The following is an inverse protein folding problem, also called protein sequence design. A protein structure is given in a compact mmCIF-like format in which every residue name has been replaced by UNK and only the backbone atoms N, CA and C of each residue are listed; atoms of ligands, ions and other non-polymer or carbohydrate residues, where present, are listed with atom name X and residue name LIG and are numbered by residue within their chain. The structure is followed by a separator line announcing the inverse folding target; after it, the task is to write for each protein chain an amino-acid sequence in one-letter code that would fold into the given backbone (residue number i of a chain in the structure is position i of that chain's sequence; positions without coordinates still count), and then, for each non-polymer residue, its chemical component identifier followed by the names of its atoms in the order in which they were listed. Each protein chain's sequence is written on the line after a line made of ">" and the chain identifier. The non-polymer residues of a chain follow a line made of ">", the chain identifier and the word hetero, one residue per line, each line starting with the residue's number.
data_IF_525490145144
#
_entry.id   IF_525490145144
#
_cell.length_a   1.000
_cell.length_b   1.000
_cell.length_c   1.000
_cell.angle_alpha   90.00
_cell.angle_beta   90.00
_cell.angle_gamma   90.00
#
_symmetry.space_group_name_H-M   'P 1'
#
loop_
_entity.id
_entity.type
_entity.pdbx_description
1 polymer ?
#
# COMPACT_ATOMS: atom_id res chain seq x y z
N UNK A 1 13.09 -8.10 -21.10
CA UNK A 1 11.94 -8.65 -19.62
C UNK A 1 11.21 -9.41 -19.86
N UNK A 2 11.44 -10.29 -18.99
CA UNK A 2 10.63 -11.28 -18.55
C UNK A 2 8.81 -10.39 -18.37
N UNK A 3 7.94 -11.25 -19.11
CA UNK A 3 6.51 -10.49 -19.19
C UNK A 3 5.91 -11.43 -17.66
N UNK A 4 5.41 -9.35 -16.74
CA UNK A 4 5.48 -9.77 -15.48
C UNK A 4 3.48 -10.89 -15.34
N UNK A 5 3.88 -11.74 -14.81
CA UNK A 5 2.46 -12.21 -14.73
C UNK A 5 1.33 -11.09 -13.59
N UNK A 6 0.22 -11.47 -14.39
CA UNK A 6 -0.93 -10.75 -14.38
C UNK A 6 -1.78 -11.58 -13.31
N UNK A 7 -2.51 -10.79 -11.83
CA UNK A 7 -3.06 -11.73 -10.85
C UNK A 7 -4.25 -11.06 -10.58
N UNK A 8 -5.24 -11.59 -10.41
CA UNK A 8 -6.21 -11.07 -9.30
C UNK A 8 -6.38 -10.81 -7.96
N UNK A 9 -7.24 -10.11 -7.46
CA UNK A 9 -6.88 -10.22 -6.10
C UNK A 9 -7.03 -11.29 -4.88
N UNK A 10 -7.84 -12.19 -5.94
CA UNK A 10 -7.95 -13.76 -5.29
C UNK A 10 -6.40 -14.79 -5.62
N UNK A 11 -6.54 -14.62 -6.58
CA UNK A 11 -5.32 -15.03 -6.69
C UNK A 11 -3.37 -14.19 -6.09
N UNK A 12 -3.73 -12.85 -5.98
CA UNK A 12 -2.90 -12.73 -4.77
C UNK A 12 -2.85 -13.12 -3.73
N UNK A 13 -3.99 -12.95 -2.59
CA UNK A 13 -4.57 -13.75 -1.56
C UNK A 13 -3.61 -15.34 -1.44
N UNK A 14 -4.65 -15.98 -2.54
CA UNK A 14 -3.65 -17.30 -2.50
C UNK A 14 -1.96 -17.35 -2.53
N UNK A 15 -1.58 -16.27 -3.43
CA UNK A 15 -0.16 -16.49 -3.35
C UNK A 15 0.87 -15.73 -2.27
N UNK A 16 0.04 -15.28 -1.22
CA UNK A 16 0.30 -15.25 0.14
C UNK A 16 0.64 -15.68 1.45
N UNK A 17 -0.26 -17.10 1.33
CA UNK A 17 -0.60 -18.51 1.19
C UNK A 17 0.80 -19.29 1.26
N UNK A 18 1.34 -19.35 0.05
CA UNK A 18 3.05 -19.82 -0.33
C UNK A 18 4.36 -19.36 0.63
N UNK A 19 4.08 -17.89 1.38
CA UNK A 19 5.11 -17.72 2.42
C UNK A 19 6.77 -17.06 1.50
N UNK A 20 6.28 -17.01 0.76
CA UNK A 20 7.16 -16.53 -0.58
C UNK A 20 7.24 -15.08 -0.69
N UNK A 21 8.65 -14.47 -0.62
CA UNK A 21 8.69 -13.13 -0.67
C UNK A 21 7.41 -12.44 -2.00
N UNK A 22 6.54 -11.54 -2.08
CA UNK A 22 6.07 -11.26 -3.12
C UNK A 22 6.00 -9.24 -3.21
N UNK A 23 6.30 -9.39 -4.68
CA UNK A 23 6.32 -8.51 -4.75
C UNK A 23 5.10 -8.18 -5.88
N UNK A 24 4.02 -6.68 -5.98
CA UNK A 24 2.49 -6.70 -6.00
C UNK A 24 2.36 -5.07 -6.78
N UNK A 25 3.32 -5.16 -8.25
CA UNK A 25 2.99 -3.73 -9.31
C UNK A 25 1.12 -3.55 -9.42
N UNK A 26 0.28 -2.86 -8.89
CA UNK A 26 -0.58 -2.44 -9.95
C UNK A 26 -1.43 -0.92 -9.55
N UNK A 27 -2.43 -0.48 -10.07
CA UNK A 27 -2.89 0.86 -9.76
C UNK A 27 -3.36 0.83 -8.42
N UNK A 28 -3.81 2.35 -8.16
CA UNK A 28 -3.51 2.69 -6.75
C UNK A 28 -5.21 2.19 -6.36
N UNK A 29 -5.87 2.12 -5.60
CA UNK A 29 -6.75 2.10 -4.86
C UNK A 29 -7.68 0.44 -5.22
N UNK A 30 -7.36 -0.35 -5.64
CA UNK A 30 -7.44 -1.83 -6.21
C UNK A 30 -6.58 -2.57 -4.80
N UNK A 31 -7.16 -2.50 -3.57
CA UNK A 31 -7.25 -3.01 -2.17
C UNK A 31 -6.03 -3.77 -2.16
N UNK A 32 -4.46 -3.80 -2.88
CA UNK A 32 -3.36 -4.46 -2.30
C UNK A 32 -3.28 -4.46 -1.03
N UNK A 33 -3.12 -3.05 -0.11
CA UNK A 33 -2.99 -3.04 0.86
C UNK A 33 -4.01 -4.04 1.61
N UNK A 34 -5.15 -3.93 1.77
CA UNK A 34 -6.28 -4.61 2.41
C UNK A 34 -6.35 -6.11 1.61
N UNK A 35 -5.98 -6.60 0.58
CA UNK A 35 -5.41 -8.09 0.57
C UNK A 35 -4.29 -8.88 1.21
N UNK A 36 -3.63 -7.62 2.03
CA UNK A 36 -2.52 -8.46 2.71
C UNK A 36 -2.84 -7.82 4.10
N UNK A 37 -3.46 -7.31 4.39
CA UNK A 37 -4.20 -6.84 5.99
C UNK A 37 -5.00 -8.38 6.38
N UNK A 38 -6.36 -7.97 5.34
CA UNK A 38 -7.20 -9.42 5.35
C UNK A 38 -6.70 -10.72 5.31
N UNK A 39 -5.49 -10.80 5.13
CA UNK A 39 -4.77 -12.33 4.92
C UNK A 39 -3.94 -12.09 6.26
N UNK A 40 -3.18 -11.49 6.88
CA UNK A 40 -2.67 -11.56 8.28
C UNK A 40 -3.79 -11.22 9.24
N UNK A 41 -5.02 -11.05 9.21
CA UNK A 41 -5.69 -11.48 10.32
C UNK A 41 -6.57 -11.95 10.12
N UNK A 42 -6.55 -13.18 8.66
CA UNK A 42 -7.23 -14.87 8.20
C UNK A 42 -6.27 -16.09 9.02
N UNK A 43 -5.13 -15.51 9.08
CA UNK A 43 -4.04 -16.58 9.55
C UNK A 43 -3.28 -16.32 10.85
N UNK A 44 -3.80 -14.92 11.68
CA UNK A 44 -3.49 -14.39 12.68
C UNK A 44 -2.08 -14.27 12.47
N UNK A 45 -1.35 -13.84 11.66
CA UNK A 45 -0.30 -12.98 11.66
C UNK A 45 -0.18 -11.37 12.04
N UNK A 46 0.66 -11.15 12.39
CA UNK A 46 0.60 -9.58 12.76
C UNK A 46 1.39 -8.42 11.41
N UNK A 47 1.20 -7.82 11.33
CA UNK A 47 2.57 -6.90 9.89
C UNK A 47 3.03 -6.07 10.69
N UNK A 48 4.37 -6.07 10.51
CA UNK A 48 5.40 -4.64 10.16
C UNK A 48 4.82 -4.02 9.13
N UNK A 49 4.50 -3.20 9.09
CA UNK A 49 4.08 -2.47 8.19
C UNK A 49 5.24 -1.06 7.77
N UNK A 50 5.47 -0.81 6.71
CA UNK A 50 6.92 0.29 6.48
C UNK A 50 6.02 0.73 5.06
N UNK A 51 5.70 2.11 5.09
CA UNK A 51 5.44 3.07 4.17
C UNK A 51 6.18 3.36 3.76
N UNK A 52 6.84 3.03 2.27
CA UNK A 52 8.08 3.90 1.36
C UNK A 52 7.64 5.01 0.77
N UNK A 53 7.06 5.45 0.69
CA UNK A 53 6.55 6.98 0.27
C UNK A 53 7.12 7.91 1.28
N UNK A 54 7.86 8.75 1.14
CA UNK A 54 8.82 9.88 1.50
C UNK A 54 9.49 9.56 2.52
N UNK A 55 9.98 8.06 2.89
CA UNK A 55 10.59 7.35 3.82
C UNK A 55 12.02 7.86 3.93
N UNK A 56 13.01 8.37 4.55
CA UNK A 56 14.61 8.64 5.00
C UNK A 56 15.08 7.50 4.93
N UNK A 57 16.38 6.87 4.32
CA UNK A 57 16.90 5.81 4.27
C UNK A 57 17.64 6.13 5.96
N UNK A 58 17.28 6.53 6.71
CA UNK A 58 17.87 6.39 8.15
C UNK A 58 16.32 5.97 9.15
N UNK A 59 14.72 6.24 8.71
CA UNK A 59 13.79 5.42 9.08
C UNK A 59 14.12 3.94 8.77
N UNK A 60 14.25 3.62 7.23
CA UNK A 60 13.98 2.40 7.08
C UNK A 60 15.55 1.30 7.25
N UNK A 61 16.77 2.25 7.96
CA UNK A 61 17.54 1.70 8.56
C UNK A 61 17.99 1.23 9.08
N UNK A 62 17.06 2.45 10.40
CA UNK A 62 17.29 2.43 11.83
C UNK A 62 18.22 3.39 12.52
N UNK A 63 18.09 4.25 13.09
CA UNK A 63 18.59 5.08 13.52
C UNK A 63 19.89 4.96 14.30
N UNK A 64 21.01 5.47 14.06
CA UNK A 64 22.33 4.53 15.53
C UNK A 64 22.06 5.31 16.70
N UNK A 65 22.03 4.86 18.00
CA UNK A 65 21.68 4.92 19.30
C UNK A 65 22.49 4.44 20.37
N UNK A 66 22.63 5.06 20.89
CA UNK A 66 23.78 4.71 21.93
C UNK A 66 22.83 3.97 23.35
N UNK A 67 23.69 2.79 23.29
CA UNK A 67 22.97 1.35 23.96
C UNK A 67 23.86 1.30 25.24
N UNK A 68 22.97 1.12 26.28
CA UNK A 68 23.57 0.76 27.44
C UNK A 68 23.16 -0.78 27.97
N UNK A 69 23.86 -1.61 28.09
CA UNK A 69 23.17 -3.42 28.36
C UNK A 69 22.87 -3.11 29.83
N UNK A 70 21.01 -3.86 29.67
CA UNK A 70 20.46 -3.86 30.98
C UNK A 70 20.55 -4.94 31.86
N UNK A 71 21.84 -5.10 32.45
CA UNK A 71 21.98 -6.50 32.45
C UNK A 71 21.78 -6.39 34.48
N UNK A 72 20.67 -7.19 34.76
CA UNK A 72 20.43 -7.52 36.08
C UNK A 72 22.11 -8.40 36.84
N UNK A 73 22.60 -7.71 37.73
CA UNK A 73 23.57 -8.34 37.90
C UNK A 73 22.79 -9.39 39.74
N UNK A 74 22.89 -10.17 39.38
CA UNK A 74 22.61 -11.27 40.46
C UNK A 74 23.54 -11.63 41.13
N UNK A 75 25.36 -12.06 40.75
CA UNK A 75 26.44 -13.01 41.39
C UNK A 75 27.29 -11.81 40.59
N UNK A 76 28.31 -11.38 41.78
CA UNK A 76 29.72 -10.44 41.16
C UNK A 76 30.72 -12.02 41.24
N UNK A 77 30.63 -12.33 40.05
CA UNK A 77 32.30 -13.19 39.53
C UNK A 77 33.44 -12.05 38.90
N UNK A 78 34.13 -12.18 39.66
CA UNK A 78 35.27 -11.16 38.70
C UNK A 78 35.90 -11.81 37.44
N UNK A 79 35.33 -11.95 36.36
CA UNK A 79 36.10 -12.17 34.85
C UNK A 79 36.97 -11.83 34.09
N UNK A 80 37.97 -10.73 34.91
CA UNK A 80 39.04 -9.70 34.28
C UNK A 80 40.24 -10.92 33.54
N UNK A 81 39.73 -11.56 34.49
CA UNK A 81 41.11 -12.54 33.61
C UNK A 81 40.51 -13.39 32.41
N UNK A 82 39.39 -13.61 31.72
CA UNK A 82 38.53 -14.48 30.54
C UNK A 82 38.44 -13.00 29.70
N UNK A 83 38.11 -11.89 30.32
CA UNK A 83 37.76 -10.42 29.16
C UNK A 83 39.00 -10.29 28.79
N UNK A 84 40.37 -10.48 29.51
CA UNK A 84 41.81 -10.41 28.97
C UNK A 84 42.35 -11.22 27.76
N UNK A 85 42.01 -12.50 28.27
CA UNK A 85 41.93 -13.46 27.31
C UNK A 85 40.90 -13.45 26.01
N UNK A 86 39.91 -13.28 26.14
CA UNK A 86 39.57 -12.78 24.61
C UNK A 86 39.81 -11.02 24.18
N UNK A 87 40.13 -10.57 24.80
CA UNK A 87 40.81 -9.28 23.74
C UNK A 87 42.07 -9.67 23.42
N UNK A 88 42.98 -10.36 24.08
CA UNK A 88 43.77 -10.58 23.62
C UNK A 88 43.78 -11.59 22.17
N UNK A 89 42.93 -12.73 22.10
CA UNK A 89 42.46 -13.31 21.00
C UNK A 89 41.87 -12.56 20.01
N UNK A 90 41.00 -11.55 19.91
CA UNK A 90 40.51 -10.55 19.37
C UNK A 90 41.82 -9.82 18.54
N UNK A 91 42.68 -9.15 19.27
CA UNK A 91 43.88 -8.40 18.57
C UNK A 91 44.66 -9.58 17.74
N UNK A 92 45.36 -11.14 18.06
CA UNK A 92 45.33 -12.07 17.37
C UNK A 92 45.11 -11.93 15.73
N UNK A 93 43.83 -11.74 16.15
CA UNK A 93 42.86 -12.22 14.61
C UNK A 93 42.75 -11.13 13.98
N UNK A 94 43.04 -9.96 14.65
CA UNK A 94 43.16 -8.41 14.00
C UNK A 94 44.25 -8.22 13.31
N UNK A 95 45.29 -8.53 13.84
CA UNK A 95 46.87 -8.64 13.24
C UNK A 95 46.59 -9.72 11.73
N UNK A 96 46.60 -11.04 12.30
CA UNK A 96 46.42 -11.97 11.25
C UNK A 96 45.44 -11.72 10.09
N UNK A 97 44.17 -10.66 9.76
CA UNK A 97 43.88 -10.33 9.07
C UNK A 97 44.14 -9.00 8.35
N UNK A 98 44.97 -8.41 8.82
CA UNK A 98 45.63 -7.47 8.15
C UNK A 98 46.89 -8.04 7.55
N UNK A 99 47.72 -9.16 8.08
CA UNK A 99 48.79 -10.22 7.45
C UNK A 99 47.60 -10.48 6.14
N UNK A 100 46.75 -11.05 6.17
CA UNK A 100 46.06 -11.78 5.04
C UNK A 100 45.46 -10.72 3.96
N UNK A 101 45.38 -9.86 4.57
CA UNK A 101 44.76 -8.70 3.27
C UNK A 101 46.30 -8.03 2.62
N UNK A 102 47.64 -8.45 3.14
CA UNK A 102 48.66 -7.76 2.64
C UNK A 102 49.19 -8.86 1.49
N UNK A 103 48.53 -10.30 1.34
CA UNK A 103 48.54 -11.51 0.64
C UNK A 103 47.74 -12.10 -0.37
N UNK A 104 47.08 -11.24 -0.77
CA UNK A 104 45.82 -11.45 -1.83
C UNK A 104 45.06 -13.20 -1.49
N UNK A 105 45.14 -13.24 0.03
CA UNK A 105 44.49 -14.68 0.17
C UNK A 105 43.21 -14.80 0.05
N UNK A 106 42.34 -15.87 -0.08
CA UNK A 106 40.76 -15.96 -0.14
C UNK A 106 39.85 -15.27 0.83
N UNK A 107 38.70 -14.71 -0.23
CA UNK A 107 37.70 -14.16 0.87
C UNK A 107 37.35 -14.74 1.76
N UNK A 108 37.01 -16.54 1.37
CA UNK A 108 36.46 -17.41 2.64
C UNK A 108 37.08 -17.56 3.65
N UNK A 109 38.67 -17.19 3.51
CA UNK A 109 39.30 -17.29 5.58
C UNK A 109 38.96 -16.16 5.70
N UNK A 110 38.65 -14.52 5.22
CA UNK A 110 38.45 -13.56 5.86
C UNK A 110 37.19 -13.67 6.36
N UNK A 111 36.21 -13.99 5.91
CA UNK A 111 34.76 -14.31 6.48
C UNK A 111 34.74 -15.09 7.35
N UNK A 112 35.45 -15.56 7.74
CA UNK A 112 35.82 -17.03 8.92
C UNK A 112 36.01 -16.39 10.07
N UNK A 113 37.29 -15.43 9.71
CA UNK A 113 38.02 -14.82 10.89
C UNK A 113 36.79 -13.38 11.49
N UNK A 114 36.29 -13.17 10.62
CA UNK A 114 35.28 -11.91 11.03
C UNK A 114 34.07 -11.95 11.67
N UNK A 115 33.59 -13.67 11.12
CA UNK A 115 32.48 -14.31 11.83
C UNK A 115 32.63 -14.62 12.95
N UNK A 116 34.35 -15.08 13.27
CA UNK A 116 34.71 -15.47 14.63
C UNK A 116 35.05 -13.75 15.51
N UNK A 117 35.59 -13.50 15.14
CA UNK A 117 35.31 -12.24 15.66
C UNK A 117 34.16 -11.61 16.20
N UNK A 118 33.31 -10.95 15.73
CA UNK A 118 31.99 -10.94 15.77
C UNK A 118 31.31 -11.80 17.19
N UNK A 119 31.85 -12.99 17.03
CA UNK A 119 31.64 -14.18 18.28
C UNK A 119 31.79 -13.64 19.73
N UNK A 120 33.23 -13.31 19.31
CA UNK A 120 34.25 -13.14 20.91
C UNK A 120 34.04 -11.43 20.99
N UNK A 121 33.21 -10.81 19.93
CA UNK A 121 33.43 -9.69 20.51
C UNK A 121 31.53 -9.13 21.29
N UNK A 122 30.82 -9.97 20.92
CA UNK A 122 29.49 -10.12 21.68
C UNK A 122 29.78 -10.91 22.67
N UNK A 123 30.53 -12.01 22.95
CA UNK A 123 30.94 -12.35 24.08
C UNK A 123 31.59 -11.42 24.76
N UNK A 124 32.50 -10.68 24.58
CA UNK A 124 33.24 -9.50 25.10
C UNK A 124 32.50 -8.43 25.99
N UNK A 125 31.61 -7.78 25.40
CA UNK A 125 30.14 -7.46 26.02
C UNK A 125 29.26 -7.93 26.84
N UNK A 126 28.95 -9.32 26.91
CA UNK A 126 28.43 -9.68 28.09
C UNK A 126 29.09 -10.11 29.33
N UNK A 127 30.78 -10.49 28.99
CA UNK A 127 31.30 -10.33 30.52
C UNK A 127 31.50 -8.90 30.97
N UNK A 128 32.02 -8.40 30.00
CA UNK A 128 32.49 -6.60 30.64
C UNK A 128 31.00 -6.15 31.18
N UNK A 129 29.88 -6.15 30.67
CA UNK A 129 28.84 -6.07 31.78
C UNK A 129 28.25 -6.47 32.80
N UNK A 130 28.87 -8.36 32.90
CA UNK A 130 28.99 -8.80 34.11
C UNK A 130 29.57 -8.26 35.01
N UNK A 131 31.09 -7.79 34.43
CA UNK A 131 32.06 -7.13 35.81
C UNK A 131 31.64 -6.20 36.14
N UNK A 132 30.53 -4.96 35.55
CA UNK A 132 30.26 -4.18 36.01
C UNK A 132 30.75 -2.74 35.24
N UNK A 133 31.55 -3.00 34.43
CA UNK A 133 32.17 -2.13 33.35
C UNK A 133 30.66 -1.82 31.98
N UNK A 134 30.02 -1.15 32.33
CA UNK A 134 29.72 -0.21 31.24
C UNK A 134 30.55 -0.10 30.06
N UNK A 135 30.61 -0.99 29.20
CA UNK A 135 30.57 -0.25 27.25
C UNK A 135 29.69 -0.21 26.86
N UNK A 136 29.55 1.46 26.45
CA UNK A 136 28.76 2.23 25.39
C UNK A 136 28.84 1.02 23.96
N UNK A 137 27.76 0.83 23.57
CA UNK A 137 27.86 0.16 22.20
C UNK A 137 26.68 0.90 21.07
N UNK A 138 27.15 1.55 19.65
CA UNK A 138 26.36 1.82 19.03
C UNK A 138 25.33 1.04 18.52
N UNK A 139 24.09 0.98 18.65
CA UNK A 139 22.90 -0.17 17.83
C UNK A 139 22.14 0.66 17.14
N UNK A 140 21.73 0.33 15.68
CA UNK A 140 20.84 1.02 15.43
C UNK A 140 19.27 0.63 15.44
N UNK A 141 18.26 2.12 15.99
CA UNK A 141 16.88 1.56 17.03
C UNK A 141 16.03 1.81 15.42
N UNK A 142 15.23 0.90 15.52
CA UNK A 142 13.99 0.90 14.41
C UNK A 142 12.62 1.34 15.33
N UNK A 143 11.49 2.11 15.01
CA UNK A 143 10.24 2.40 15.68
C UNK A 143 10.32 1.56 17.36
N UNK A 144 9.54 1.63 18.33
CA UNK A 144 9.54 0.83 19.19
C UNK A 144 8.42 0.09 18.94
N UNK A 145 7.43 0.33 18.29
CA UNK A 145 6.58 -0.86 17.91
C UNK A 145 7.14 -2.04 16.64
N UNK A 146 8.33 -1.64 16.53
CA UNK A 146 8.81 -2.70 15.40
C UNK A 146 9.98 -3.61 16.36
N UNK A 147 9.87 -3.28 17.93
CA UNK A 147 11.06 -4.00 18.89
C UNK A 147 10.69 -5.73 19.01
N UNK A 148 8.95 -5.80 18.87
CA UNK A 148 8.34 -7.03 18.97
C UNK A 148 8.82 -8.19 17.99
N UNK A 149 8.86 -7.25 16.55
CA UNK A 149 8.99 -7.98 15.32
C UNK A 149 10.61 -8.49 15.44
N UNK A 150 11.70 -7.85 15.54
CA UNK A 150 12.85 -7.43 15.71
C UNK A 150 13.00 -9.19 16.86
N UNK A 151 12.96 -8.83 17.95
CA UNK A 151 13.33 -9.99 19.35
C UNK A 151 12.39 -11.31 18.76
N UNK A 152 11.67 -11.58 18.23
CA UNK A 152 11.06 -12.72 17.98
C UNK A 152 11.40 -13.37 16.19
N UNK A 153 12.16 -12.36 15.49
CA UNK A 153 13.36 -12.47 14.37
C UNK A 153 11.79 -12.72 12.86
N UNK A 154 10.94 -12.13 13.82
CA UNK A 154 9.59 -11.71 12.54
C UNK A 154 8.89 -12.87 12.45
N UNK A 155 8.93 -14.19 13.19
CA UNK A 155 8.25 -15.16 13.23
C UNK A 155 6.78 -14.62 13.85
N UNK A 156 5.43 -15.73 13.07
CA UNK A 156 4.36 -14.96 13.16
C UNK A 156 4.06 -13.50 12.54
N UNK A 157 4.86 -13.45 11.54
CA UNK A 157 4.83 -11.67 11.13
C UNK A 157 4.87 -11.83 9.77
N UNK A 158 4.53 -10.75 9.07
CA UNK A 158 4.84 -10.33 7.25
C UNK A 158 5.45 -9.11 7.70
N UNK A 159 6.34 -8.63 7.08
CA UNK A 159 7.04 -7.34 7.21
C UNK A 159 6.30 -7.01 5.29
N UNK A 160 5.70 -5.98 5.37
CA UNK A 160 5.25 -5.50 4.31
C UNK A 160 5.71 -4.35 3.96
N UNK A 161 5.89 -3.84 3.05
CA UNK A 161 6.36 -2.55 2.11
C UNK A 161 5.56 -1.80 1.38
N UNK A 162 4.74 -0.70 1.65
CA UNK A 162 4.06 -0.47 0.75
C UNK A 162 4.08 0.80 0.30
N UNK A 163 4.13 0.82 -1.24
CA UNK A 163 4.11 2.52 -2.18
C UNK A 163 6.07 1.90 -2.04
N UNK A 164 6.48 0.80 -2.57
CA UNK A 164 7.62 0.26 -2.27
C UNK A 164 8.32 0.58 -3.49
N UNK A 165 8.22 1.78 -4.89
CA UNK A 165 8.66 2.44 -5.51
C UNK A 165 8.57 3.92 -5.50
N UNK A 166 7.86 4.57 -4.93
CA UNK A 166 8.06 5.84 -3.94
C UNK A 166 9.15 5.92 -3.40
N UNK A 167 9.97 5.07 -2.64
CA UNK A 167 11.29 5.15 -1.73
C UNK A 167 12.17 6.04 -2.66
N UNK A 168 13.24 6.55 -2.00
CA UNK A 168 14.21 7.09 -2.80
C UNK A 168 15.17 6.07 -3.05
N UNK A 169 16.14 6.49 -4.28
CA UNK A 169 17.03 5.52 -4.22
C UNK A 169 17.82 4.38 -3.22
N UNK A 170 18.14 5.46 -2.04
CA UNK A 170 19.10 5.74 -0.78
C UNK A 170 18.47 4.73 -0.14
N UNK A 171 16.99 4.73 0.27
CA UNK A 171 16.23 3.98 0.92
C UNK A 171 15.81 2.30 0.31
N UNK A 172 15.83 2.77 -0.50
CA UNK A 172 15.29 0.70 -1.64
C UNK A 172 16.84 0.77 -1.04
N UNK A 173 17.62 0.75 -1.41
CA UNK A 173 19.47 0.58 -1.17
C UNK A 173 19.50 -0.69 0.40
N UNK A 174 18.29 0.09 1.44
CA UNK A 174 18.47 -0.54 2.44
C UNK A 174 17.73 -2.12 2.59
N UNK A 175 16.94 -1.98 1.54
CA UNK A 175 16.19 -3.40 1.17
C UNK A 175 16.79 -4.59 0.47
N UNK A 176 18.11 -4.60 0.22
CA UNK A 176 18.40 -5.58 -0.04
C UNK A 176 19.35 -6.28 1.05
N UNK A 177 19.67 -5.65 2.28
CA UNK A 177 19.82 -6.63 3.22
C UNK A 177 18.34 -7.58 3.86
N UNK A 178 17.77 -6.74 3.83
CA UNK A 178 16.39 -6.88 4.34
C UNK A 178 15.55 -8.49 3.48
N UNK A 179 15.93 -8.40 1.80
CA UNK A 179 15.10 -9.32 1.28
C UNK A 179 15.56 -10.10 0.37
N UNK A 180 17.04 -10.47 1.20
CA UNK A 180 17.98 -11.35 1.20
C UNK A 180 17.37 -12.66 0.97
N UNK A 181 17.79 -13.22 -0.40
CA UNK A 181 17.09 -14.58 -0.85
C UNK A 181 16.98 -15.44 0.15
N UNK A 182 18.34 -15.74 1.12
CA UNK A 182 18.65 -17.12 1.87
C UNK A 182 18.06 -16.68 3.21
N UNK A 183 17.04 -16.77 3.97
CA UNK A 183 16.36 -15.95 5.01
C UNK A 183 17.25 -15.94 6.20
N UNK A 184 18.26 -16.37 6.27
CA UNK A 184 19.50 -17.10 7.41
C UNK A 184 20.33 -15.62 7.01
N UNK A 185 20.13 -14.80 6.06
CA UNK A 185 21.12 -13.90 5.96
C UNK A 185 20.26 -12.44 6.03
N UNK A 186 19.13 -12.75 6.27
CA UNK A 186 17.97 -11.01 6.48
C UNK A 186 18.55 -10.45 7.24
N UNK A 187 18.57 -9.48 7.04
CA UNK A 187 19.43 -8.53 8.51
C UNK A 187 18.14 -6.90 8.39
N UNK A 188 17.89 -6.72 9.46
CA UNK A 188 17.33 -5.41 9.50
C UNK A 188 17.70 -4.64 10.59
N UNK A 189 18.22 -3.38 10.84
CA UNK A 189 18.85 -2.60 11.63
C UNK A 189 19.95 -3.46 12.93
N UNK A 190 20.62 -4.48 11.92
CA UNK A 190 21.53 -5.45 12.41
C UNK A 190 21.19 -6.75 13.03
N UNK A 191 19.56 -6.40 13.43
CA UNK A 191 18.77 -7.97 13.65
C UNK A 191 18.26 -8.54 12.60
N UNK A 192 18.59 -9.85 13.10
CA UNK A 192 17.87 -11.27 12.24
C UNK A 192 16.43 -11.13 11.57
N UNK A 193 15.67 -11.57 10.85
CA UNK A 193 14.76 -11.40 10.57
C UNK A 193 14.69 -12.78 9.33
N UNK A 194 14.69 -13.94 9.56
CA UNK A 194 14.94 -15.16 9.25
C UNK A 194 13.76 -15.76 8.83
N UNK A 195 12.36 -15.19 10.38
CA UNK A 195 11.18 -16.31 9.63
C UNK A 195 10.06 -15.02 9.62
N UNK A 196 10.25 -14.38 9.36
CA UNK A 196 9.12 -13.23 8.49
C UNK A 196 9.06 -13.43 7.21
N UNK A 197 7.50 -12.91 6.51
CA UNK A 197 7.07 -13.45 5.29
C UNK A 197 7.31 -11.64 4.54
N UNK A 198 8.01 -11.34 3.51
CA UNK A 198 7.94 -10.24 2.77
C UNK A 198 7.01 -10.10 1.75
N UNK A 199 6.44 -8.97 2.22
CA UNK A 199 5.46 -8.76 0.72
C UNK A 199 5.81 -6.95 0.38
N UNK A 200 5.63 -6.61 -0.47
CA UNK A 200 5.84 -5.17 -1.08
C UNK A 200 4.91 -5.42 -2.13
N UNK A 201 4.40 -3.82 -1.81
CA UNK A 201 3.39 -3.27 -3.14
C UNK A 201 4.17 -2.00 -3.58
N UNK A 202 3.43 -2.04 -4.87
CA UNK A 202 3.96 -0.27 -5.12
C UNK A 202 2.89 -0.06 -6.56
N UNK A 203 2.78 1.03 -6.99
CA UNK A 203 1.82 1.46 -8.07
C UNK A 203 2.76 1.07 -9.12
N UNK A 204 1.89 1.17 -10.45
CA UNK A 204 2.35 0.55 -12.07
C UNK A 204 1.94 2.56 -12.45
N UNK A 205 3.12 2.55 -13.08
CA UNK A 205 3.21 3.95 -13.70
C UNK A 205 2.57 3.64 -15.11
N UNK A 206 1.22 3.85 -15.02
CA UNK A 206 0.47 3.39 -16.07
C UNK A 206 -0.36 5.33 -16.83
N UNK A 207 0.48 5.70 -16.30
CA UNK A 207 0.12 7.40 -16.97
C UNK A 207 -0.88 8.17 -16.54
N UNK A 208 -2.03 7.43 -15.42
CA UNK A 208 -3.17 8.08 -14.79
C UNK A 208 -2.99 8.77 -13.86
N UNK A 209 -2.33 8.42 -13.35
CA UNK A 209 -1.61 9.51 -11.87
C UNK A 209 -0.69 10.53 -12.37
N UNK A 210 -0.84 11.66 -13.08
CA UNK A 210 0.34 12.31 -13.52
C UNK A 210 1.49 13.36 -12.64
N UNK A 211 1.21 13.01 -11.52
CA UNK A 211 1.97 13.36 -10.05
C UNK A 211 2.71 12.45 -9.29
N UNK A 212 2.77 11.35 -9.69
CA UNK A 212 3.38 10.21 -8.46
C UNK A 212 4.73 9.98 -9.53
N UNK A 213 6.05 10.79 -9.17
CA UNK A 213 7.66 10.12 -9.35
C UNK A 213 7.62 8.92 -8.68
N UNK A 214 7.75 7.95 -9.70
CA UNK A 214 7.79 6.33 -9.36
C UNK A 214 9.16 5.98 -9.83
N UNK A 215 10.08 5.57 -8.70
CA UNK A 215 11.26 5.11 -8.68
C UNK A 215 10.92 3.48 -9.73
N UNK A 216 12.09 3.59 -10.65
CA UNK A 216 12.43 2.30 -10.99
C UNK A 216 13.01 1.30 -10.18
N UNK A 217 12.42 0.16 -9.80
CA UNK A 217 13.09 -1.05 -9.38
C UNK A 217 14.36 -1.54 -9.94
N UNK A 218 15.44 -1.26 -9.35
CA UNK A 218 16.58 -1.91 -9.36
C UNK A 218 16.55 -3.76 -9.96
N UNK A 219 17.06 -3.96 -10.92
CA UNK A 219 16.62 -5.59 -11.32
C UNK A 219 17.19 -6.37 -10.20
N UNK A 220 18.36 -6.28 -9.59
CA UNK A 220 19.27 -7.08 -8.36
C UNK A 220 17.64 -7.02 -7.17
N UNK A 221 16.96 -5.86 -7.17
CA UNK A 221 15.49 -5.90 -5.44
C UNK A 221 15.01 -7.00 -6.43
N UNK A 222 14.33 -6.44 -7.76
CA UNK A 222 13.23 -7.66 -8.28
C UNK A 222 13.38 -8.79 -7.93
N UNK A 223 14.86 -9.15 -8.27
CA UNK A 223 15.14 -10.72 -8.19
C UNK A 223 15.02 -11.50 -6.94
N UNK A 224 14.79 -10.78 -6.30
CA UNK A 224 14.28 -11.44 -4.44
C UNK A 224 12.87 -11.51 -4.50
N UNK A 225 12.43 -10.90 -5.59
CA UNK A 225 10.72 -11.30 -5.23
C UNK A 225 10.00 -11.92 -6.22
N UNK A 226 9.33 -12.52 -5.87
CA UNK A 226 7.97 -13.08 -6.95
C UNK A 226 7.51 -11.79 -7.60
N UNK A 227 7.06 -11.49 -8.82
CA UNK A 227 7.17 -9.80 -9.37
C UNK A 227 5.69 -10.15 -9.89
N UNK A 228 4.64 -9.64 -9.60
CA UNK A 228 3.35 -9.58 -10.38
C UNK A 228 2.92 -8.45 -10.50
N UNK A 229 1.59 -8.50 -11.68
CA UNK A 229 1.01 -6.90 -11.67
C UNK A 229 -0.28 -7.30 -11.66
N UNK A 230 -1.03 -6.76 -10.77
CA UNK A 230 -2.71 -6.08 -10.00
C UNK A 230 -3.11 -6.01 -11.27
N UNK A 231 -4.09 -6.92 -11.93
CA UNK A 231 -4.91 -7.20 -13.05
C UNK A 231 -6.45 -6.07 -11.92
N UNK A 232 -7.23 -5.31 -12.20
CA UNK A 232 -8.28 -4.41 -12.07
C UNK A 232 -9.25 -5.44 -11.81
N UNK A 233 -10.19 -5.68 -10.46
CA UNK A 233 -10.67 -7.29 -9.91
C UNK A 233 -12.34 -6.36 -10.15
N UNK A 234 -13.10 -5.94 -11.20
CA UNK A 234 -14.34 -5.10 -10.83
C UNK A 234 -15.40 -5.82 -10.32
N UNK A 235 -15.51 -7.16 -10.32
CA UNK A 235 -16.29 -8.01 -10.50
C UNK A 235 -16.12 -8.42 -8.84
N UNK A 236 -14.86 -9.07 -8.01
CA UNK A 236 -14.04 -8.69 -6.73
C UNK A 236 -14.34 -7.92 -6.14
N UNK A 237 -14.00 -6.28 -6.37
CA UNK A 237 -14.74 -5.67 -5.80
C UNK A 237 -15.87 -5.36 -5.42
N UNK A 238 -16.82 -5.67 -6.60
CA UNK A 238 -18.23 -5.47 -6.26
C UNK A 238 -18.94 -6.09 -4.93
N UNK A 239 -18.38 -7.38 -5.13
CA UNK A 239 -18.77 -8.80 -4.53
C UNK A 239 -18.27 -8.24 -2.89
N UNK A 240 -17.12 -7.78 -2.61
CA UNK A 240 -16.37 -7.06 -1.76
C UNK A 240 -17.59 -6.05 -1.09
N UNK A 241 -17.86 -5.16 -1.32
CA UNK A 241 -18.34 -3.58 -1.54
C UNK A 241 -19.62 -4.11 -1.42
N UNK A 242 -20.68 -4.78 -1.83
CA UNK A 242 -21.93 -5.21 -1.27
C UNK A 242 -21.89 -6.14 -0.38
N UNK A 243 -20.94 -6.78 0.10
CA UNK A 243 -20.98 -7.68 1.55
C UNK A 243 -20.39 -6.26 2.48
N UNK A 244 -20.02 -5.45 2.60
CA UNK A 244 -19.47 -4.30 3.41
C UNK A 244 -20.90 -3.67 3.76
N UNK A 245 -21.34 -3.22 2.67
CA UNK A 245 -22.21 -2.10 2.58
C UNK A 245 -23.66 -2.86 2.42
N UNK A 246 -23.43 -4.12 2.95
CA UNK A 246 -25.41 -4.73 3.07
C UNK A 246 -26.30 -3.92 3.39
N UNK A 247 -26.30 -2.98 4.42
CA UNK A 247 -27.33 -2.47 5.05
C UNK A 247 -27.92 -0.99 4.04
N UNK A 248 -26.74 -0.82 3.11
CA UNK A 248 -27.17 0.15 2.29
C UNK A 248 -28.54 -0.03 1.28
N UNK A 249 -29.83 0.86 1.41
CA UNK A 249 -31.18 0.29 0.30
C UNK A 249 -29.51 0.64 -1.20
N UNK A 250 -30.76 -0.53 -2.03
CA UNK A 250 -29.53 0.11 -3.59
C UNK A 250 -28.13 -0.19 -3.68
N UNK A 251 -27.54 -0.84 -2.56
CA UNK A 251 -26.00 -0.36 -2.82
C UNK A 251 -25.16 -0.96 -4.06
N UNK A 252 -26.32 -2.18 -4.59
CA UNK A 252 -25.35 -2.68 -5.60
C UNK A 252 -25.53 -1.67 -7.30
N UNK A 253 -26.63 -0.88 -7.42
CA UNK A 253 -26.26 0.28 -8.47
C UNK A 253 -25.62 1.13 -8.13
N UNK A 254 -25.17 1.39 -6.87
CA UNK A 254 -24.47 2.29 -6.83
C UNK A 254 -22.73 2.16 -6.83
N UNK A 255 -22.84 1.28 -6.50
CA UNK A 255 -21.46 0.13 -7.44
C UNK A 255 -21.06 0.43 -8.14
N UNK A 256 -22.07 0.11 -9.23
CA UNK A 256 -22.47 -0.35 -10.49
C UNK A 256 -22.25 0.73 -11.08
N UNK A 257 -22.75 1.91 -10.68
CA UNK A 257 -22.39 3.21 -11.46
C UNK A 257 -21.57 4.23 -11.72
N UNK A 258 -20.64 3.69 -10.06
CA UNK A 258 -19.38 4.79 -9.88
C UNK A 258 -18.35 3.31 -10.82
N UNK A 259 -18.06 1.73 -10.39
CA UNK A 259 -17.44 1.58 -11.31
C UNK A 259 -17.26 1.02 -12.82
N UNK A 260 -18.45 1.62 -13.02
CA UNK A 260 -18.56 1.61 -15.15
C UNK A 260 -17.82 3.14 -14.99
N UNK A 261 -18.22 4.09 -14.57
CA UNK A 261 -17.59 5.60 -14.53
C UNK A 261 -16.08 5.51 -14.14
N UNK A 262 -15.27 4.34 -14.04
CA UNK A 262 -14.23 3.74 -13.46
C UNK A 262 -13.49 4.87 -11.97
N UNK A 263 -14.23 4.70 -11.57
CA UNK A 263 -14.14 5.11 -10.10
C UNK A 263 -12.88 4.11 -9.41
N UNK A 264 -12.48 4.17 -8.78
CA UNK A 264 -11.26 3.12 -8.18
C UNK A 264 -12.20 2.44 -7.10
N UNK A 265 -12.12 1.04 -6.45
CA UNK A 265 -12.72 0.70 -5.01
C UNK A 265 -12.70 0.95 -3.79
N UNK A 266 -11.39 1.93 -3.81
CA UNK A 266 -11.10 2.56 -2.42
C UNK A 266 -12.04 3.85 -2.71
N UNK A 267 -12.31 4.60 -3.79
CA UNK A 267 -13.15 5.79 -4.05
C UNK A 267 -14.13 5.70 -3.77
N UNK A 268 -15.07 4.85 -5.00
CA UNK A 268 -16.27 3.70 -4.22
C UNK A 268 -16.57 3.43 -2.56
N UNK A 269 -15.42 2.78 -1.78
CA UNK A 269 -15.87 2.85 -0.58
C UNK A 269 -15.90 3.63 0.11
N UNK A 270 -15.16 4.84 -0.06
CA UNK A 270 -15.17 6.23 0.47
C UNK A 270 -16.42 6.79 0.56
N UNK A 271 -16.79 7.02 -1.01
CA UNK A 271 -18.05 7.33 -1.04
C UNK A 271 -19.41 6.84 -0.35
N UNK A 272 -19.65 5.57 -0.41
CA UNK A 272 -20.76 4.70 0.07
C UNK A 272 -20.56 5.11 1.61
N UNK A 273 -19.28 5.15 2.47
CA UNK A 273 -19.05 5.72 3.73
C UNK A 273 -19.87 6.56 3.62
N UNK A 274 -19.22 7.77 3.08
CA UNK A 274 -20.17 9.37 3.37
C UNK A 274 -21.05 9.12 2.86
N UNK A 275 -21.84 8.41 2.18
CA UNK A 275 -23.26 8.61 1.28
C UNK A 275 -24.25 8.89 3.00
N UNK A 276 -23.96 7.59 3.70
CA UNK A 276 -24.94 7.89 4.73
C UNK A 276 -25.06 8.85 6.16
N UNK A 277 -23.86 10.22 6.05
CA UNK A 277 -23.41 11.18 6.45
C UNK A 277 -23.73 12.54 5.51
N UNK A 278 -23.47 12.24 4.68
CA UNK A 278 -23.51 13.50 3.98
C UNK A 278 -24.54 14.22 3.44
N UNK A 279 -25.20 14.71 4.31
CA UNK A 279 -26.99 15.21 3.37
C UNK A 279 -26.36 16.57 2.85
N UNK A 280 -25.82 17.48 2.12
CA UNK A 280 -25.43 18.19 1.90
C UNK A 280 -24.60 17.73 -0.29
N UNK A 281 -24.38 16.58 -0.11
CA UNK A 281 -23.63 16.58 -1.03
C UNK A 281 -22.11 16.67 -1.43
N UNK A 282 -21.48 17.13 -0.53
CA UNK A 282 -20.39 18.44 -0.20
C UNK A 282 -19.36 17.23 -0.77
N UNK A 283 -19.37 16.45 0.03
CA UNK A 283 -18.25 15.20 -0.05
C UNK A 283 -18.14 14.09 -0.96
N UNK A 284 -19.47 13.83 -1.57
CA UNK A 284 -19.88 13.19 -2.87
C UNK A 284 -19.13 13.61 -4.05
N UNK A 285 -19.89 15.16 -3.81
CA UNK A 285 -19.40 15.94 -5.13
C UNK A 285 -17.88 15.94 -5.45
N UNK A 286 -17.13 16.02 -4.12
CA UNK A 286 -15.40 16.33 -3.93
C UNK A 286 -14.65 15.49 -4.54
N UNK A 287 -15.03 13.66 -4.37
CA UNK A 287 -14.72 12.36 -4.71
C UNK A 287 -15.67 12.13 -6.45
N UNK A 288 -16.74 12.65 -6.72
CA UNK A 288 -16.98 11.68 -8.06
C UNK A 288 -17.25 13.08 -8.96
N UNK A 289 -17.48 13.94 -8.78
CA UNK A 289 -17.45 15.11 -9.36
C UNK A 289 -19.15 15.22 -9.24
N UNK A 290 -19.65 16.76 -9.73
CA UNK A 290 -21.48 16.92 -9.54
C UNK A 290 -22.52 15.88 -10.35
N UNK A 291 -22.14 15.90 -11.61
CA UNK A 291 -22.65 14.71 -12.85
C UNK A 291 -22.86 13.62 -11.85
N UNK A 292 -21.59 12.69 -11.48
CA UNK A 292 -22.10 10.95 -10.69
C UNK A 292 -22.94 11.76 -9.38
N UNK A 293 -22.09 12.34 -9.05
CA UNK A 293 -22.91 12.30 -7.43
C UNK A 293 -24.58 12.52 -7.72
N UNK A 294 -24.89 13.54 -8.90
CA UNK A 294 -26.62 13.93 -9.34
C UNK A 294 -27.32 12.29 -9.34
N UNK A 295 -25.79 11.83 -10.43
CA UNK A 295 -26.98 10.19 -10.71
C UNK A 295 -26.73 9.59 -9.01
N UNK A 296 -26.19 9.48 -8.19
CA UNK A 296 -26.52 8.65 -6.77
C UNK A 296 -27.47 8.86 -6.22
N UNK A 297 -27.53 10.34 -6.10
CA UNK A 297 -28.68 10.96 -5.01
C UNK A 297 -29.99 10.53 -6.44
N UNK A 298 -30.45 10.56 -7.64
CA UNK A 298 -31.45 10.44 -8.39
C UNK A 298 -31.37 8.88 -8.23
N UNK A 299 -30.82 7.64 -7.80
CA UNK A 299 -31.21 6.61 -7.61
C UNK A 299 -31.17 6.68 -6.06
N UNK A 300 -31.11 6.99 -4.95
CA UNK A 300 -31.42 7.37 -3.48
C UNK A 300 -33.01 7.56 -3.33
N UNK A 301 -33.52 8.88 -4.12
CA UNK A 301 -34.84 9.03 -4.66
C UNK A 301 -35.21 8.53 -5.20
N UNK A 302 -34.92 6.98 -5.47
CA UNK A 302 -36.05 6.39 -6.27
C UNK A 302 -36.31 6.35 -8.14
N UNK A 303 -35.53 7.34 -8.71
CA UNK A 303 -35.57 8.15 -9.84
C UNK A 303 -35.09 6.94 -10.12
N UNK A 304 -35.62 6.52 -11.43
CA UNK A 304 -35.22 5.64 -12.72
C UNK A 304 -34.46 5.90 -13.70
N UNK A 305 -32.61 6.24 -13.44
CA UNK A 305 -32.36 6.99 -14.23
C UNK A 305 -32.70 6.40 -16.14
N UNK A 306 -33.37 7.92 -16.30
CA UNK A 306 -34.06 7.53 -18.12
C UNK A 306 -33.05 6.85 -18.61
N UNK A 307 -33.14 5.96 -19.85
CA UNK A 307 -32.48 5.74 -20.60
C UNK A 307 -32.79 7.11 -21.47
N UNK A 308 -31.48 7.56 -21.94
CA UNK A 308 -31.50 8.56 -22.50
C UNK A 308 -32.50 8.74 -24.05
N UNK A 309 -32.95 7.37 -24.64
CA UNK A 309 -34.16 7.49 -24.87
C UNK A 309 -35.59 7.56 -24.47
N UNK A 310 -35.75 7.26 -23.52
CA UNK A 310 -36.89 7.53 -22.44
C UNK A 310 -36.73 9.16 -22.01
N UNK A 311 -35.20 9.74 -21.76
CA UNK A 311 -35.64 11.13 -21.79
C UNK A 311 -35.75 12.05 -22.87
N UNK A 312 -35.13 11.55 -23.86
CA UNK A 312 -35.97 12.01 -24.99
C UNK A 312 -37.20 12.17 -25.07
N UNK A 313 -37.67 11.10 -25.00
CA UNK A 313 -38.97 10.73 -25.18
C UNK A 313 -39.97 11.83 -23.99
N UNK A 314 -39.82 12.41 -22.91
CA UNK A 314 -39.72 12.72 -21.56
C UNK A 314 -39.89 14.21 -22.34
N UNK A 315 -38.75 14.74 -22.61
CA UNK A 315 -38.06 15.73 -23.02
C UNK A 315 -39.02 16.43 -24.49
N UNK A 316 -39.82 15.67 -25.64
CA UNK A 316 -40.58 15.83 -26.24
C UNK A 316 -41.67 15.95 -26.08
N UNK A 317 -42.39 15.62 -24.76
CA UNK A 317 -43.89 15.67 -24.12
C UNK A 317 -43.38 17.32 -22.87
N UNK A 318 -42.52 17.25 -22.56
CA UNK A 318 -42.12 18.62 -22.08
C UNK A 318 -42.16 20.14 -22.71
N UNK A 319 -41.69 19.87 -23.83
CA UNK A 319 -41.37 20.77 -25.22
C UNK A 319 -43.10 20.95 -25.90
N UNK A 320 -43.95 20.03 -26.15
CA UNK A 320 -44.74 19.76 -26.58
C UNK A 320 -45.87 20.69 -25.33
N UNK A 321 -46.18 20.45 -23.77
CA UNK A 321 -46.56 21.36 -23.33
C UNK A 321 -46.46 22.43 -22.98
N UNK A 322 -44.99 22.79 -23.06
CA UNK A 322 -44.29 24.59 -22.90
C UNK A 322 -44.86 25.42 -24.02
N UNK A 323 -45.17 24.61 -25.42
CA UNK A 323 -45.82 25.18 -26.23
C UNK A 323 -47.33 25.69 -26.15
N UNK A 324 -47.87 24.57 -25.61
CA UNK A 324 -49.40 24.91 -25.78
C UNK A 324 -49.87 25.61 -24.39
N UNK A 325 -49.35 25.40 -22.99
CA UNK A 325 -49.34 25.99 -21.98
C UNK A 325 -48.49 27.47 -21.28
N UNK A 326 -47.54 27.40 -22.18
CA UNK A 326 -47.02 28.64 -22.26
C UNK A 326 -45.98 28.52 -21.02
N UNK A 327 -46.19 27.47 -20.09
CA UNK A 327 -45.30 27.24 -19.29
C UNK A 327 -45.02 26.08 -18.47
N UNK A 328 -43.85 25.57 -18.21
CA UNK A 328 -44.05 23.90 -17.45
C UNK A 328 -43.58 23.72 -16.27
N UNK A 329 -43.27 23.19 -15.37
CA UNK A 329 -42.69 22.98 -14.50
C UNK A 329 -41.66 21.49 -14.48
N UNK A 330 -40.67 21.49 -14.40
CA UNK A 330 -39.03 20.81 -14.53
C UNK A 330 -38.07 20.84 -13.48
N UNK A 331 -38.60 19.91 -12.66
CA UNK A 331 -38.16 19.71 -11.56
C UNK A 331 -38.43 20.55 -10.28
N UNK A 332 -37.91 21.77 -9.90
CA UNK A 332 -38.62 22.60 -8.80
C UNK A 332 -38.64 24.03 -9.75
N UNK A 333 -38.22 23.76 -10.85
CA UNK A 333 -38.21 25.75 -11.70
C UNK A 333 -38.91 25.29 -12.40
N UNK A 334 -39.75 26.18 -12.97
CA UNK A 334 -40.94 26.74 -14.07
C UNK A 334 -39.93 27.18 -14.76
N UNK A 335 -40.27 26.50 -16.34
CA UNK A 335 -39.43 26.97 -17.46
C UNK A 335 -40.57 27.61 -18.21
N UNK A 336 -40.04 28.76 -18.73
CA UNK A 336 -41.52 29.70 -19.45
C UNK A 336 -40.49 29.68 -21.23
N UNK A 337 -39.66 29.28 -21.23
CA UNK A 337 -39.18 29.43 -22.62
C UNK A 337 -38.24 28.04 -23.45
N UNK A 338 -38.07 28.45 -24.65
CA UNK A 338 -37.34 27.12 -25.22
C UNK A 338 -35.69 26.91 -25.01
N UNK A 339 -35.31 27.96 -24.98
CA UNK A 339 -34.02 28.55 -24.48
C UNK A 339 -33.68 28.18 -23.05
N UNK A 340 -34.21 27.95 -22.09
CA UNK A 340 -34.36 28.00 -20.67
C UNK A 340 -34.59 26.40 -20.80
N UNK A 341 -35.68 25.63 -21.34
CA UNK A 341 -35.36 24.28 -21.41
C UNK A 341 -34.37 23.46 -22.32
N UNK A 342 -33.44 24.01 -23.10
CA UNK A 342 -32.54 23.50 -23.88
C UNK A 342 -31.34 23.74 -22.80
N UNK A 343 -31.20 24.62 -22.09
CA UNK A 343 -30.39 24.74 -21.06
C UNK A 343 -30.22 23.72 -19.64
N UNK A 344 -31.73 23.59 -19.72
CA UNK A 344 -31.54 22.36 -18.61
C UNK A 344 -31.53 21.08 -19.10
N UNK A 345 -32.05 20.89 -20.28
CA UNK A 345 -31.52 19.46 -21.10
C UNK A 345 -30.20 19.29 -21.80
N UNK A 346 -29.13 20.15 -21.15
CA UNK A 346 -27.94 20.08 -21.70
C UNK A 346 -27.07 19.78 -20.42
N UNK A 347 -27.65 19.66 -19.71
CA UNK A 347 -27.51 19.23 -18.09
C UNK A 347 -27.38 17.56 -18.62
N UNK A 348 -28.17 17.28 -19.13
CA UNK A 348 -28.18 15.36 -19.24
C UNK A 348 -28.34 14.97 -20.73
N UNK A 349 -28.52 15.69 -21.41
CA UNK A 349 -28.49 15.04 -23.01
C UNK A 349 -27.19 15.98 -23.96
N UNK A 350 -26.68 15.09 -24.69
CA UNK A 350 -25.53 15.84 -25.66
C UNK A 350 -26.26 16.78 -26.63
N UNK A 351 -25.76 17.53 -27.97
CA UNK A 351 -26.19 18.36 -28.85
C UNK A 351 -27.20 17.76 -29.75
N UNK A 352 -26.67 16.57 -30.04
CA UNK A 352 -27.63 16.11 -31.47
C UNK A 352 -28.55 15.23 -30.59
N UNK A 353 -28.76 15.07 -29.38
CA UNK A 353 -30.00 14.37 -28.30
C UNK A 353 -31.06 15.58 -28.32
N UNK A 354 -30.21 16.56 -27.66
CA UNK A 354 -31.02 17.88 -27.72
C UNK A 354 -31.87 17.91 -28.57
N UNK A 355 -31.02 18.63 -30.00
CA UNK A 355 -31.45 18.90 -31.15
C UNK A 355 -32.93 17.83 -31.97
N UNK A 356 -32.81 16.95 -31.23
CA UNK A 356 -33.66 15.97 -31.43
C UNK A 356 -34.72 16.04 -31.10
N UNK A 357 -35.58 16.21 -29.72
CA UNK A 357 -36.26 17.04 -28.70
C UNK A 357 -37.03 18.29 -29.94
N UNK A 358 -36.46 19.31 -30.30
CA UNK A 358 -37.28 19.95 -30.71
C UNK A 358 -37.19 20.04 -31.92
N UNK A 359 -36.81 18.98 -33.17
CA UNK A 359 -37.11 18.36 -34.47
C UNK A 359 -38.48 17.82 -35.06
N UNK A 360 -39.20 17.85 -33.39
CA UNK A 360 -40.27 17.43 -33.68
C UNK A 360 -41.94 17.96 -33.75
N UNK A 361 -41.85 19.36 -33.97
CA UNK A 361 -42.94 20.28 -34.06
C UNK A 361 -43.16 20.52 -35.54
N UNK A 362 -43.32 19.55 -36.87
CA UNK A 362 -43.49 19.69 -37.81
C UNK A 362 -44.12 18.11 -38.11
N UNK A 363 -44.67 17.73 -37.74
CA UNK A 363 -46.17 16.41 -38.62
C UNK A 363 -47.27 16.90 -37.77
#
# INVERSE_FOLDING_TARGET
>A
MKEITKITNKQFDKGLETGRNMLVLGPSGYGKTETVEGYADRVGKKIAYCDMAGQLPESVAGIPAVMQPKIKITEIKDYSKEITAIKKEIKELNDKMTEMALTDTLADKIDTILSKMVGLQDTLKILNAKNGKEETYYRRMLDVELQEFLECEGEGWILFFDEINQGSPEALNTLYSITHPNPEMRRWAGHRISKCQIVACGNLNDGRDGTVYLTDLPTPLLNRFFVFELQPDKKGATEYLKKKYKNIPQVAKYIKVMLDNDIAPRDVDLALDVLQCDHDGMFLESKLGTALTAKIYDIQKGVKSLDPAEMIKNAKVIYKRLQEDGEVIFGTETITTEDELKSKLAEFLNEEEIASVFKGGEE
#
